data_IF_581024937977
#
_entry.id   IF_581024937977
#
_cell.length_a   1.000
_cell.length_b   1.000
_cell.length_c   1.000
_cell.angle_alpha   90.00
_cell.angle_beta   90.00
_cell.angle_gamma   90.00
#
_symmetry.space_group_name_H-M   'P 1'
#
loop_
_entity.id
_entity.type
_entity.pdbx_description
1 polymer ?
#
# COMPACT_ATOMS: atom_id res chain seq x y z
N UNK A 1 -13.32 7.96 -21.10
CA UNK A 1 -14.44 8.65 -20.16
C UNK A 1 -15.70 8.36 -21.49
N UNK A 2 -16.05 7.25 -20.83
CA UNK A 2 -17.82 6.76 -21.14
C UNK A 2 -18.67 7.60 -20.26
N UNK A 3 -18.80 8.48 -20.48
CA UNK A 3 -20.70 9.08 -19.76
C UNK A 3 -21.35 8.42 -20.11
N UNK A 4 -22.21 7.38 -18.91
CA UNK A 4 -23.45 7.31 -19.60
C UNK A 4 -24.17 8.10 -20.33
N UNK A 5 -24.89 7.81 -21.06
CA UNK A 5 -26.14 8.83 -21.52
C UNK A 5 -27.10 9.47 -20.32
N UNK A 6 -26.59 10.91 -20.71
CA UNK A 6 -27.40 11.65 -19.89
C UNK A 6 -28.75 11.29 -19.51
N UNK A 7 -29.65 10.86 -20.20
CA UNK A 7 -30.99 9.80 -20.31
C UNK A 7 -31.35 8.99 -19.43
N UNK A 8 -29.90 8.36 -18.41
CA UNK A 8 -29.64 7.20 -17.43
C UNK A 8 -29.57 7.36 -16.40
N UNK A 9 -28.81 8.68 -16.27
CA UNK A 9 -28.88 8.98 -14.83
C UNK A 9 -30.32 9.84 -13.99
N UNK A 10 -30.54 10.23 -14.59
CA UNK A 10 -31.83 11.00 -14.71
C UNK A 10 -32.98 9.95 -14.03
N UNK A 11 -33.22 8.92 -14.30
CA UNK A 11 -33.74 7.27 -13.77
C UNK A 11 -32.82 6.84 -12.49
N UNK A 12 -32.20 6.84 -12.35
CA UNK A 12 -31.55 6.29 -11.16
C UNK A 12 -31.61 7.15 -9.94
N UNK A 13 -32.02 5.78 -9.24
CA UNK A 13 -32.25 6.39 -7.27
C UNK A 13 -30.71 6.81 -7.44
N UNK A 14 -30.88 7.97 -5.98
CA UNK A 14 -29.31 8.33 -5.27
C UNK A 14 -28.75 7.36 -5.25
N UNK A 15 -29.24 6.07 -4.86
CA UNK A 15 -28.51 5.04 -3.91
C UNK A 15 -27.59 4.17 -5.30
N UNK A 16 -28.01 4.39 -6.30
CA UNK A 16 -27.82 3.52 -7.66
C UNK A 16 -26.67 4.98 -8.40
N UNK A 17 -27.07 5.61 -8.06
CA UNK A 17 -26.09 7.30 -8.44
C UNK A 17 -24.48 6.67 -7.62
N UNK A 18 -24.50 6.49 -6.11
CA UNK A 18 -23.80 6.52 -5.47
C UNK A 18 -22.71 4.98 -5.74
N UNK A 19 -23.54 4.11 -6.00
CA UNK A 19 -23.05 2.77 -6.63
C UNK A 19 -22.31 2.89 -7.41
N UNK A 20 -22.76 3.43 -8.64
CA UNK A 20 -22.38 3.62 -9.71
C UNK A 20 -20.79 4.45 -9.41
N UNK A 21 -21.06 5.64 -8.86
CA UNK A 21 -19.86 6.43 -9.09
C UNK A 21 -18.67 5.60 -7.83
N UNK A 22 -19.21 4.62 -6.83
CA UNK A 22 -18.01 3.76 -6.52
C UNK A 22 -17.52 2.46 -6.93
N UNK A 23 -18.07 2.49 -8.00
CA UNK A 23 -17.36 1.41 -9.04
C UNK A 23 -16.61 2.11 -10.36
N UNK A 24 -16.84 3.58 -10.36
CA UNK A 24 -16.01 4.22 -11.47
C UNK A 24 -15.01 4.77 -11.01
N UNK A 25 -15.31 5.10 -9.76
CA UNK A 25 -13.76 5.81 -8.94
C UNK A 25 -12.75 4.64 -8.82
N UNK A 26 -12.14 4.31 -9.49
CA UNK A 26 -10.92 2.82 -9.38
C UNK A 26 -10.49 2.93 -8.18
N UNK A 27 -10.94 2.57 -7.34
CA UNK A 27 -10.31 1.70 -6.19
C UNK A 27 -9.23 0.89 -6.09
N UNK A 28 -9.17 0.50 -7.02
CA UNK A 28 -8.27 -0.64 -7.51
C UNK A 28 -7.05 0.38 -7.71
N UNK A 29 -6.98 1.70 -8.87
CA UNK A 29 -5.75 2.09 -8.93
C UNK A 29 -5.20 2.54 -8.14
N UNK A 30 -6.07 3.21 -6.98
CA UNK A 30 -5.93 4.22 -5.49
C UNK A 30 -4.97 2.73 -4.53
N UNK A 31 -5.75 1.87 -4.63
CA UNK A 31 -4.73 0.48 -4.04
C UNK A 31 -3.32 0.38 -4.58
N UNK A 32 -3.13 0.23 -5.84
CA UNK A 32 -1.85 0.02 -6.50
C UNK A 32 -1.09 1.11 -6.49
N UNK A 33 -1.37 2.49 -6.50
CA UNK A 33 -0.49 3.47 -6.37
C UNK A 33 -0.25 3.48 -4.71
N UNK A 34 -1.06 2.97 -4.04
CA UNK A 34 -0.58 2.82 -2.42
C UNK A 34 0.08 1.79 -2.08
N UNK A 35 0.03 0.65 -2.73
CA UNK A 35 1.18 -0.46 -2.70
C UNK A 35 2.53 -0.29 -3.21
N UNK A 36 2.79 0.37 -4.64
CA UNK A 36 3.85 1.04 -4.68
C UNK A 36 4.75 2.05 -4.13
N UNK A 37 3.87 2.74 -3.56
CA UNK A 37 4.05 4.38 -2.19
C UNK A 37 5.07 3.59 -1.27
N UNK A 38 4.41 2.21 -0.75
CA UNK A 38 4.92 1.82 0.16
C UNK A 38 6.14 0.89 0.20
N UNK A 39 6.38 0.72 -0.74
CA UNK A 39 7.26 -0.53 -1.24
C UNK A 39 8.55 0.24 -1.07
N UNK A 40 8.19 2.01 -2.18
CA UNK A 40 9.30 2.83 -2.10
C UNK A 40 9.94 3.81 -1.05
N UNK A 41 9.14 3.49 0.39
CA UNK A 41 9.81 4.50 1.69
C UNK A 41 11.08 3.90 2.11
N UNK A 42 11.90 4.60 1.83
CA UNK A 42 13.17 4.50 3.06
C UNK A 42 12.86 5.28 4.31
N UNK A 43 13.78 4.38 5.10
CA UNK A 43 14.29 5.28 6.31
C UNK A 43 15.31 6.20 6.17
N UNK A 44 14.99 7.53 6.81
CA UNK A 44 15.24 8.47 6.79
C UNK A 44 16.73 9.00 7.62
N UNK A 45 17.68 9.92 7.06
CA UNK A 45 18.93 9.63 7.75
C UNK A 45 18.87 9.77 9.44
N UNK A 46 17.60 9.92 9.73
CA UNK A 46 17.75 10.64 12.00
C UNK A 46 16.20 10.07 11.79
N UNK A 47 15.72 9.09 11.37
CA UNK A 47 14.77 8.95 11.78
C UNK A 47 15.38 6.82 12.33
N UNK A 48 14.65 6.85 13.63
CA UNK A 48 14.74 5.35 14.35
C UNK A 48 13.98 4.55 13.66
N UNK A 49 15.10 3.11 13.69
CA UNK A 49 14.06 2.19 13.27
C UNK A 49 12.36 2.17 13.55
N UNK A 50 12.54 2.42 14.97
CA UNK A 50 11.01 2.60 15.23
C UNK A 50 10.21 3.27 14.43
N UNK A 51 10.11 4.38 14.34
CA UNK A 51 9.85 5.59 13.62
C UNK A 51 9.62 5.01 12.08
N UNK A 52 10.91 4.99 11.65
CA UNK A 52 10.69 3.69 10.39
C UNK A 52 9.40 2.80 9.85
N UNK A 53 9.54 1.59 10.73
CA UNK A 53 8.67 0.97 10.91
C UNK A 53 6.73 1.22 11.39
N UNK A 54 6.76 2.30 12.60
CA UNK A 54 5.41 2.36 12.64
C UNK A 54 4.91 3.39 11.59
N UNK A 55 5.55 4.10 10.53
CA UNK A 55 5.42 4.97 9.56
C UNK A 55 4.63 4.08 8.34
N UNK A 56 5.98 2.77 8.00
CA UNK A 56 5.52 1.88 7.02
C UNK A 56 4.50 0.86 7.49
N UNK A 57 4.23 0.61 8.70
CA UNK A 57 2.45 0.06 9.17
C UNK A 57 1.47 0.70 8.70
N UNK A 58 1.70 2.09 9.47
CA UNK A 58 0.31 2.81 8.68
C UNK A 58 0.14 3.29 7.13
N UNK A 59 0.68 3.59 6.46
CA UNK A 59 1.37 3.26 4.99
C UNK A 59 0.29 1.98 4.34
N UNK A 60 1.12 0.56 5.41
CA UNK A 60 0.37 -0.32 4.76
C UNK A 60 -0.89 -0.45 4.84
N UNK A 61 -2.05 0.19 5.33
CA UNK A 61 -3.18 0.40 5.84
C UNK A 61 -4.21 0.43 5.00
N UNK A 62 -3.37 0.96 4.26
CA UNK A 62 -4.38 1.48 2.24
C UNK A 62 -3.89 0.82 1.70
N UNK A 63 -3.35 -0.06 1.56
CA UNK A 63 -2.63 -1.06 0.32
C UNK A 63 -3.28 -2.71 0.11
N UNK A 64 -4.31 -2.47 1.35
CA UNK A 64 -5.28 -4.16 1.22
C UNK A 64 -4.59 -4.85 0.48
N UNK A 65 -3.18 -5.12 1.01
CA UNK A 65 -2.21 -6.25 1.15
C UNK A 65 -3.42 -8.00 1.47
N UNK A 66 -4.09 -7.86 2.38
CA UNK A 66 -5.14 -9.34 2.83
C UNK A 66 -3.82 -9.98 3.52
N UNK A 67 -3.70 -11.60 2.95
CA UNK A 67 -3.16 -12.40 3.70
C UNK A 67 -1.70 -11.94 3.60
N UNK A 68 -1.19 -11.29 2.53
CA UNK A 68 0.26 -11.56 2.34
C UNK A 68 1.37 -9.56 2.60
N UNK A 69 -0.03 -9.35 3.68
CA UNK A 69 0.64 -7.91 4.61
C UNK A 69 1.61 -7.88 5.24
N UNK A 70 2.13 -9.01 6.16
CA UNK A 70 3.43 -9.34 6.87
C UNK A 70 4.61 -9.79 5.82
N UNK A 71 4.02 -10.61 4.87
CA UNK A 71 4.90 -10.43 3.96
C UNK A 71 6.22 -9.61 3.16
N UNK A 72 4.89 -8.62 2.80
CA UNK A 72 5.39 -7.45 2.11
C UNK A 72 5.72 -6.43 3.35
N UNK A 73 5.29 -6.16 4.42
CA UNK A 73 5.55 -5.20 5.16
C UNK A 73 6.71 -5.75 5.58
N UNK A 74 7.52 -6.80 5.30
CA UNK A 74 9.01 -7.31 5.81
C UNK A 74 10.07 -7.49 4.98
N UNK A 75 9.38 -7.60 3.40
CA UNK A 75 10.23 -7.34 2.26
C UNK A 75 10.38 -5.73 2.15
N UNK A 76 9.41 -4.68 2.24
CA UNK A 76 9.35 -3.15 2.48
C UNK A 76 10.52 -3.03 3.04
N UNK A 77 10.67 -3.20 4.59
CA UNK A 77 11.41 -3.00 5.74
C UNK A 77 13.27 -3.11 5.40
N UNK A 78 12.75 -4.02 5.26
CA UNK A 78 14.73 -4.81 4.71
C UNK A 78 14.90 -4.18 3.46
N UNK A 79 14.34 -4.14 2.69
CA UNK A 79 14.37 -3.02 1.31
C UNK A 79 14.97 -1.48 1.69
N UNK A 80 13.65 -1.26 2.54
CA UNK A 80 14.22 0.78 2.85
C UNK A 80 14.65 1.45 4.45
N UNK A 81 15.19 -0.03 4.74
CA UNK A 81 15.88 0.24 6.50
C UNK A 81 17.52 1.08 5.95
N UNK A 82 18.04 1.83 6.77
CA UNK A 82 19.04 2.51 6.37
C UNK A 82 19.89 1.79 7.35
N UNK A 83 20.13 0.77 6.84
CA UNK A 83 21.57 -0.35 7.56
C UNK A 83 22.69 -0.21 6.75
N UNK A 84 23.52 1.14 6.95
CA UNK A 84 25.12 1.71 6.36
C UNK A 84 26.00 0.18 6.52
N UNK A 85 25.66 -0.90 7.62
CA UNK A 85 26.74 -1.66 7.68
C UNK A 85 25.56 -3.27 7.51
N UNK A 86 24.73 -2.96 6.83
CA UNK A 86 23.83 -4.37 6.55
C UNK A 86 23.63 -5.36 7.65
N UNK A 87 24.33 -5.25 8.76
CA UNK A 87 24.17 -6.33 9.49
C UNK A 87 22.53 -6.69 9.99
N UNK A 88 21.77 -5.79 9.94
CA UNK A 88 19.95 -5.89 9.97
C UNK A 88 19.66 -6.86 8.74
N UNK A 89 19.95 -6.35 7.90
CA UNK A 89 19.34 -7.52 6.46
C UNK A 89 20.32 -8.55 6.40
N UNK A 90 21.26 -8.80 6.89
CA UNK A 90 22.55 -10.03 7.05
C UNK A 90 21.02 -11.20 8.14
N UNK A 91 20.97 -10.05 9.39
CA UNK A 91 20.20 -11.12 10.47
C UNK A 91 18.81 -11.28 9.87
N UNK A 92 18.41 -10.70 9.18
CA UNK A 92 16.59 -11.19 8.61
C UNK A 92 16.74 -11.77 7.70
N UNK A 93 18.22 -12.39 6.72
CA UNK A 93 18.07 -12.62 5.60
C UNK A 93 18.31 -14.36 6.01
N UNK A 94 19.49 -14.41 6.87
CA UNK A 94 20.28 -15.75 7.50
C UNK A 94 19.05 -16.04 8.12
N UNK A 95 18.31 -15.41 8.91
CA UNK A 95 17.00 -15.78 10.04
C UNK A 95 15.77 -16.34 9.14
N UNK A 96 15.90 -17.29 8.17
CA UNK A 96 15.20 -18.13 6.98
C UNK A 96 13.81 -17.84 6.52
N UNK A 97 14.16 -16.80 6.34
CA UNK A 97 12.47 -16.97 5.66
C UNK A 97 12.53 -17.29 4.15
N UNK A 98 12.43 -18.62 3.81
CA UNK A 98 12.66 -18.93 2.50
C UNK A 98 10.93 -19.42 2.06
N UNK A 99 10.65 -18.66 1.15
CA UNK A 99 9.18 -18.63 0.48
C UNK A 99 9.25 -20.37 -0.46
#
# INVERSE_FOLDING_TARGET
MLLAPYDEITKMSIYEIDKCESSHYCLKSWTIANRFRSGKRVQGPKESIREYSLRLLKASEKCNFEEFKDNTLIGAFILGVNDPKDKIKEDLLEGRYYF
#
